data_IF_676969678970
#
_entry.id   IF_676969678970
#
_cell.length_a   1.000
_cell.length_b   1.000
_cell.length_c   1.000
_cell.angle_alpha   90.00
_cell.angle_beta   90.00
_cell.angle_gamma   90.00
#
_symmetry.space_group_name_H-M   'P 1'
#
loop_
_entity.id
_entity.type
_entity.pdbx_description
1 polymer ?
#
# COMPACT_ATOMS: atom_id res chain seq x y z
N UNK A 1 -14.35 -15.07 10.48
CA UNK A 1 -13.05 -15.11 9.22
C UNK A 1 -13.00 -13.79 8.58
N UNK A 2 -13.89 -13.87 6.85
CA UNK A 2 -13.51 -12.75 5.86
C UNK A 2 -13.70 -11.13 6.62
N UNK A 3 -14.94 -10.65 7.14
CA UNK A 3 -15.49 -9.62 7.50
C UNK A 3 -14.57 -9.22 8.74
N UNK A 4 -13.88 -10.36 9.62
CA UNK A 4 -13.28 -9.84 11.17
C UNK A 4 -12.07 -9.76 10.58
N UNK A 5 -11.41 -10.24 9.50
CA UNK A 5 -10.07 -9.66 8.72
C UNK A 5 -9.81 -8.28 8.21
N UNK A 6 -11.15 -7.82 7.47
CA UNK A 6 -11.50 -6.65 6.94
C UNK A 6 -11.00 -5.69 8.17
N UNK A 7 -12.05 -5.51 9.19
CA UNK A 7 -12.10 -5.09 10.09
C UNK A 7 -10.74 -4.90 10.95
N UNK A 8 -10.37 -6.20 10.93
CA UNK A 8 -8.67 -6.13 11.65
C UNK A 8 -7.52 -5.13 10.81
N UNK A 9 -7.80 -5.41 9.69
CA UNK A 9 -6.69 -4.43 8.65
C UNK A 9 -7.33 -3.31 8.85
N UNK A 10 -8.56 -2.64 8.95
CA UNK A 10 -8.80 -0.94 8.72
C UNK A 10 -8.20 -0.48 10.43
N UNK A 11 -8.54 -1.12 11.58
CA UNK A 11 -7.99 -1.06 13.06
C UNK A 11 -6.82 -0.80 13.32
N UNK A 12 -6.07 -1.96 12.32
CA UNK A 12 -4.21 -1.66 12.29
C UNK A 12 -3.90 -0.67 11.55
N UNK A 13 -4.32 -0.32 10.76
CA UNK A 13 -3.99 0.74 9.66
C UNK A 13 -4.51 2.56 10.47
N UNK A 14 -6.14 2.30 11.27
CA UNK A 14 -5.87 3.70 11.95
C UNK A 14 -4.99 3.77 12.83
N UNK A 15 -5.04 2.94 13.58
CA UNK A 15 -3.58 2.96 15.16
C UNK A 15 -2.49 3.36 14.13
N UNK A 16 -1.88 2.73 12.96
CA UNK A 16 -0.95 3.27 12.20
C UNK A 16 -0.45 4.94 11.67
N UNK A 17 -1.77 5.20 11.15
CA UNK A 17 -2.22 6.58 10.85
C UNK A 17 -2.14 7.39 12.14
N UNK A 18 -3.15 7.65 13.46
CA UNK A 18 -2.94 8.07 14.27
C UNK A 18 -1.51 8.06 14.85
N UNK A 19 -0.85 7.25 15.21
CA UNK A 19 0.57 7.49 15.63
C UNK A 19 1.22 8.54 14.82
N UNK A 20 1.43 8.38 13.76
CA UNK A 20 2.13 9.16 12.45
C UNK A 20 1.55 10.45 12.70
N UNK A 21 0.15 10.74 12.60
CA UNK A 21 -0.28 12.12 12.44
C UNK A 21 0.14 12.52 14.12
N UNK A 22 0.16 11.78 15.14
CA UNK A 22 0.85 12.49 16.12
C UNK A 22 2.55 13.16 15.97
N UNK A 23 3.34 11.88 15.64
CA UNK A 23 4.52 11.94 15.55
C UNK A 23 4.98 13.69 14.75
N UNK A 24 4.27 13.53 13.26
CA UNK A 24 4.23 14.64 12.58
C UNK A 24 4.20 16.12 13.36
N UNK A 25 3.32 15.86 14.57
CA UNK A 25 3.68 17.18 15.26
C UNK A 25 5.14 17.18 16.10
N UNK A 26 5.13 16.05 16.54
CA UNK A 26 6.40 16.53 17.48
C UNK A 26 8.02 17.02 16.53
N UNK A 27 8.71 17.77 17.76
CA UNK A 27 9.81 18.86 16.94
C UNK A 27 10.51 17.88 16.40
N UNK A 28 12.12 18.08 15.50
CA UNK A 28 12.98 16.84 14.80
C UNK A 28 13.95 16.59 15.84
N UNK A 29 14.15 15.48 15.67
CA UNK A 29 14.00 14.92 13.93
C UNK A 29 13.06 13.94 13.97
N UNK A 30 11.90 13.72 15.10
CA UNK A 30 10.35 12.77 15.07
C UNK A 30 9.40 13.29 13.83
N UNK A 31 9.21 14.46 14.03
CA UNK A 31 8.73 14.79 12.90
C UNK A 31 8.99 15.23 11.29
N UNK A 32 10.23 15.46 11.35
CA UNK A 32 10.94 15.11 9.89
C UNK A 32 11.41 13.64 9.59
N UNK A 33 11.11 12.40 10.32
CA UNK A 33 11.28 10.94 10.10
C UNK A 33 9.96 11.15 10.11
N UNK A 34 8.65 11.06 10.88
CA UNK A 34 7.52 11.06 10.13
C UNK A 34 6.85 11.32 8.95
N UNK A 35 7.26 12.48 8.90
CA UNK A 35 7.21 13.13 7.58
C UNK A 35 7.40 12.06 5.51
N UNK A 36 8.97 11.87 6.27
CA UNK A 36 9.47 10.80 5.29
C UNK A 36 8.24 9.94 4.98
N UNK A 37 8.15 9.05 6.05
CA UNK A 37 7.28 7.62 6.08
C UNK A 37 5.83 7.83 5.50
N UNK A 38 5.33 9.14 5.56
CA UNK A 38 3.86 9.88 5.34
C UNK A 38 3.08 9.00 4.31
N UNK A 39 4.05 9.31 2.96
CA UNK A 39 3.47 9.11 1.62
C UNK A 39 3.81 7.06 1.41
N UNK A 40 4.32 6.82 2.02
CA UNK A 40 4.28 5.08 2.47
C UNK A 40 2.96 4.47 3.09
N UNK A 41 2.60 5.55 4.20
CA UNK A 41 1.46 5.33 5.32
C UNK A 41 -0.10 5.41 4.17
N UNK A 42 -0.17 6.32 3.46
CA UNK A 42 -0.88 6.68 2.27
C UNK A 42 -1.44 5.63 1.42
N UNK A 43 -0.12 5.23 0.79
CA UNK A 43 0.01 4.32 -0.24
C UNK A 43 -0.81 2.58 0.16
N UNK A 44 -0.13 2.45 1.27
CA UNK A 44 -0.63 1.21 1.78
C UNK A 44 -2.45 1.43 2.13
N UNK A 45 -2.97 2.79 2.91
CA UNK A 45 -4.28 3.04 3.14
C UNK A 45 -4.72 2.74 1.40
N UNK A 46 -4.57 3.48 0.25
CA UNK A 46 -4.83 3.30 -1.04
C UNK A 46 -4.79 1.97 -1.25
N UNK A 47 -3.81 0.91 -1.40
CA UNK A 47 -3.60 -0.63 -1.59
C UNK A 47 -5.15 -1.27 -1.02
N UNK A 48 -6.01 -1.40 0.43
CA UNK A 48 -6.27 -1.54 1.09
C UNK A 48 -7.88 -0.94 0.69
N UNK A 49 -8.36 0.02 0.50
CA UNK A 49 -9.34 0.54 -0.52
C UNK A 49 -9.17 0.19 -1.84
N UNK A 50 -8.26 -0.04 -2.88
CA UNK A 50 -8.63 -0.31 -4.00
C UNK A 50 -8.95 -1.98 -3.96
N UNK A 51 -8.32 -2.94 -3.23
CA UNK A 51 -8.44 -4.16 -2.86
C UNK A 51 -9.99 -4.18 -2.47
N UNK A 52 -10.73 -3.84 -1.22
CA UNK A 52 -11.95 -3.20 -0.89
C UNK A 52 -12.84 -2.90 -1.85
N UNK A 53 -12.20 -2.42 -3.09
CA UNK A 53 -13.31 -1.37 -4.19
C UNK A 53 -13.41 -2.81 -5.47
N UNK A 54 -12.35 -3.63 -5.36
CA UNK A 54 -12.32 -4.54 -6.83
C UNK A 54 -13.13 -5.66 -5.95
N UNK A 55 -12.78 -5.60 -4.70
CA UNK A 55 -13.82 -7.06 -4.14
C UNK A 55 -15.49 -6.53 -4.39
N UNK A 56 -15.84 -4.84 -4.08
CA UNK A 56 -17.44 -4.82 -4.22
C UNK A 56 -17.08 -4.67 -5.79
N UNK A 57 -16.73 -4.47 -6.92
CA UNK A 57 -16.84 -4.12 -8.11
C UNK A 57 -17.27 -5.63 -8.68
N UNK A 58 -16.69 -6.61 -8.08
CA UNK A 58 -16.66 -7.83 -8.46
C UNK A 58 -18.40 -8.56 -7.80
N UNK A 59 -18.40 -8.33 -6.68
CA UNK A 59 -19.99 -8.72 -5.50
C UNK A 59 -20.69 -7.97 -6.65
N UNK A 60 -20.41 -7.25 -7.40
CA UNK A 60 -21.83 -6.59 -8.57
C UNK A 60 -21.50 -7.15 -10.23
N UNK A 61 -20.98 -8.08 -10.34
CA UNK A 61 -21.16 -8.73 -11.36
C UNK A 61 -19.80 -8.12 -12.23
N UNK A 62 -18.54 -7.39 -12.01
CA UNK A 62 -17.75 -7.48 -12.82
C UNK A 62 -16.70 -8.91 -12.94
N UNK A 63 -16.02 -9.13 -13.75
CA UNK A 63 -15.03 -10.47 -13.96
C UNK A 63 -14.35 -10.54 -12.48
N UNK A 64 -14.32 -11.62 -12.35
CA UNK A 64 -13.00 -11.96 -11.37
C UNK A 64 -11.82 -11.82 -12.16
N UNK A 65 -10.52 -11.34 -11.14
CA UNK A 65 -9.45 -11.49 -11.51
C UNK A 65 -8.65 -12.87 -11.59
N UNK A 66 -7.46 -13.11 -13.08
CA UNK A 66 -7.02 -14.59 -12.85
C UNK A 66 -6.24 -14.47 -11.59
N UNK A 67 -6.32 -15.93 -11.05
CA UNK A 67 -5.54 -16.89 -10.43
C UNK A 67 -4.27 -15.99 -10.13
N UNK A 68 -3.39 -16.20 -11.50
CA UNK A 68 -2.11 -15.65 -11.28
C UNK A 68 -2.16 -14.29 -11.04
N UNK A 69 -2.99 -13.55 -11.68
CA UNK A 69 -2.97 -11.73 -11.26
C UNK A 69 -2.98 -11.36 -9.79
N UNK A 70 -3.77 -12.60 -9.10
CA UNK A 70 -3.82 -12.57 -7.54
C UNK A 70 -2.50 -13.03 -6.77
N UNK A 71 -1.97 -14.28 -7.56
CA UNK A 71 -0.50 -14.17 -6.81
C UNK A 71 0.44 -13.45 -6.98
N UNK A 72 0.08 -12.91 -8.15
CA UNK A 72 1.76 -11.91 -8.46
C UNK A 72 1.09 -10.74 -7.40
N UNK A 73 -0.01 -9.66 -7.65
CA UNK A 73 0.09 -9.18 -6.47
C UNK A 73 0.19 -9.52 -5.04
N UNK A 74 0.10 -10.74 -4.22
CA UNK A 74 0.51 -11.24 -3.08
C UNK A 74 2.00 -10.99 -3.05
N UNK A 75 2.38 -11.86 -4.07
CA UNK A 75 4.10 -11.81 -4.09
C UNK A 75 4.48 -10.02 -3.92
N UNK A 76 3.98 -9.26 -5.08
CA UNK A 76 4.15 -7.82 -4.65
C UNK A 76 4.31 -7.08 -3.53
N UNK A 77 2.89 -7.32 -2.87
CA UNK A 77 2.60 -7.10 -1.42
C UNK A 77 3.73 -7.69 -0.48
N UNK A 78 4.42 -8.97 -0.45
CA UNK A 78 5.14 -9.40 0.40
C UNK A 78 6.27 -8.72 0.20
N UNK A 79 7.18 -8.37 -0.75
CA UNK A 79 8.18 -8.18 -1.43
C UNK A 79 8.57 -6.47 -1.20
N UNK A 80 7.31 -5.86 -1.10
CA UNK A 80 7.21 -4.51 -0.21
C UNK A 80 6.66 -4.86 1.22
N UNK A 81 6.49 -5.32 2.03
CA UNK A 81 6.57 -5.75 3.26
C UNK A 81 8.21 -5.80 3.89
N UNK A 82 8.81 -6.74 2.69
CA UNK A 82 9.83 -6.65 3.06
C UNK A 82 11.15 -5.71 2.96
N UNK A 83 10.49 -4.90 1.87
CA UNK A 83 11.31 -3.78 1.73
C UNK A 83 11.09 -2.99 3.23
N UNK A 84 10.24 -2.81 3.06
CA UNK A 84 9.82 -1.77 4.68
C UNK A 84 10.35 -2.13 5.77
N UNK A 85 10.59 -3.64 6.08
CA UNK A 85 11.34 -4.11 7.68
C UNK A 85 12.69 -3.74 7.28
N UNK A 86 13.16 -3.29 6.29
CA UNK A 86 14.84 -3.52 6.11
C UNK A 86 15.19 -1.78 6.19
N UNK A 87 14.15 -1.32 5.18
CA UNK A 87 14.61 0.47 4.95
C UNK A 87 14.49 1.29 6.73
N UNK A 88 15.85 2.40 6.75
CA UNK A 88 16.19 2.77 7.87
C UNK A 88 14.98 4.12 7.86
N UNK A 89 15.30 4.61 6.22
CA UNK A 89 14.63 5.89 5.96
C UNK A 89 14.02 6.00 4.97
N UNK A 90 12.87 6.08 4.10
CA UNK A 90 12.73 6.37 2.84
C UNK A 90 13.52 7.24 2.42
N UNK A 91 14.52 7.52 1.32
CA UNK A 91 15.45 8.99 1.02
C UNK A 91 14.45 8.94 -0.29
N UNK A 92 14.42 10.31 -0.48
CA UNK A 92 13.02 11.27 -1.09
C UNK A 92 12.41 10.74 -2.62
N UNK A 93 11.34 10.97 -2.69
CA UNK A 93 10.14 9.70 -3.62
C UNK A 93 10.46 10.24 -4.81
N UNK A 94 10.46 9.22 -6.05
CA UNK A 94 9.99 9.48 -7.04
C UNK A 94 8.77 8.29 -7.60
N UNK A 95 7.66 9.06 -7.76
CA UNK A 95 7.02 7.53 -8.29
C UNK A 95 7.88 7.17 -9.41
N UNK A 96 7.63 5.43 -9.36
CA UNK A 96 8.62 4.76 -10.86
C UNK A 96 7.27 4.46 -11.44
N UNK A 97 7.74 4.31 -13.02
CA UNK A 97 6.51 3.70 -13.79
C UNK A 97 5.77 2.62 -13.40
N UNK A 98 4.33 2.28 -14.05
CA UNK A 98 3.77 1.67 -13.67
C UNK A 98 4.43 0.24 -14.34
N UNK A 99 4.45 -0.72 -14.15
CA UNK A 99 4.70 -2.12 -14.42
C UNK A 99 3.81 -2.26 -15.13
N UNK A 100 3.59 -3.21 -16.69
CA UNK A 100 2.51 -3.20 -17.52
C UNK A 100 2.11 -4.73 -16.75
N UNK A 101 0.29 -3.99 -16.80
CA UNK A 101 -0.28 -5.04 -16.35
C UNK A 101 -1.86 -4.85 -17.30
N UNK A 102 -2.91 -6.07 -16.92
CA UNK A 102 -4.17 -5.98 -17.66
C UNK A 102 -4.90 -4.39 -17.16
N UNK A 103 -4.95 -3.29 -17.81
CA UNK A 103 -5.51 -1.99 -17.41
C UNK A 103 -7.42 -2.17 -17.25
N UNK A 104 -8.30 -3.63 -17.62
CA UNK A 104 -9.41 -3.61 -18.10
C UNK A 104 -10.11 -4.39 -16.74
N UNK A 105 -8.95 -5.09 -15.69
CA UNK A 105 -8.78 -5.84 -14.42
C UNK A 105 -9.20 -5.50 -13.15
N UNK A 106 -10.06 -5.71 -12.08
CA UNK A 106 -10.54 -4.95 -11.48
C UNK A 106 -9.32 -4.90 -10.49
N UNK A 107 -8.53 -5.82 -10.57
CA UNK A 107 -7.30 -5.30 -9.52
C UNK A 107 -5.96 -3.79 -10.46
N UNK A 108 -6.42 -3.40 -11.63
CA UNK A 108 -5.68 -2.20 -11.85
C UNK A 108 -4.99 -1.26 -10.87
N UNK A 109 -6.35 -1.00 -10.39
CA UNK A 109 -5.56 0.13 -9.06
C UNK A 109 -5.31 -0.57 -8.28
N UNK A 110 -4.85 -1.68 -7.56
CA UNK A 110 -4.32 -2.32 -6.96
C UNK A 110 -3.22 -2.14 -7.03
N UNK A 111 -2.42 -2.48 -8.39
CA UNK A 111 -1.38 -2.46 -8.58
C UNK A 111 -0.69 -1.20 -8.93
N UNK A 112 -1.52 -0.29 -9.19
CA UNK A 112 -1.49 0.80 -9.38
C UNK A 112 -0.33 1.67 -7.72
N UNK A 113 -1.44 1.64 -7.25
CA UNK A 113 -0.78 1.97 -5.77
C UNK A 113 0.09 0.80 -5.14
N UNK A 114 0.12 -0.70 -5.06
CA UNK A 114 1.43 -1.21 -5.37
C UNK A 114 2.76 -0.66 -5.88
N UNK A 115 3.00 -0.30 -7.24
CA UNK A 115 4.28 0.33 -8.26
C UNK A 115 4.48 1.33 -7.25
N UNK A 116 3.27 2.29 -7.23
CA UNK A 116 3.38 3.61 -6.12
C UNK A 116 4.16 3.19 -4.59
N UNK A 117 4.00 2.76 -3.70
CA UNK A 117 4.08 2.20 -2.52
C UNK A 117 6.00 1.83 -2.70
N UNK A 118 6.10 0.72 -3.90
CA UNK A 118 7.33 0.35 -4.04
C UNK A 118 7.94 0.83 -4.28
N UNK A 119 8.33 2.21 -5.10
CA UNK A 119 8.55 3.35 -5.38
C UNK A 119 9.21 4.03 -4.04
N UNK A 120 8.10 3.89 -3.15
CA UNK A 120 8.72 4.53 -2.00
C UNK A 120 9.28 3.98 -1.13
N UNK A 121 9.57 2.64 -0.85
CA UNK A 121 10.38 1.31 -0.02
C UNK A 121 11.83 1.10 -0.52
N UNK A 122 11.94 1.76 -1.98
CA UNK A 122 13.45 1.63 -2.58
C UNK A 122 14.41 2.69 -1.97
N UNK A 123 15.45 2.06 -1.04
CA UNK A 123 16.67 2.99 -1.13
C UNK A 123 17.50 3.09 -2.27
N UNK A 124 17.49 4.40 -2.94
CA UNK A 124 18.27 5.13 -3.70
C UNK A 124 20.20 4.43 -3.03
N UNK A 125 20.81 3.90 -3.41
CA UNK A 125 22.12 3.68 -2.39
C UNK A 125 23.19 5.07 -3.10
#
# INVERSE_FOLDING_TARGET
>A
ARLQDRRRIYREMSGVRNEFQRALTEPPPTGARAAAWWPLVVAVERIVDATTAARVRVNHGAEAPRAEEVATVIADLRALAEGVRKARTPTQLHPAALPPGDEGSVLAPVRHELAAARAIATDEH
#
